data_IF_673948697005
#
_entry.id   IF_673948697005
#
_cell.length_a   1.000
_cell.length_b   1.000
_cell.length_c   1.000
_cell.angle_alpha   90.00
_cell.angle_beta   90.00
_cell.angle_gamma   90.00
#
_symmetry.space_group_name_H-M   'P 1'
#
loop_
_entity.id
_entity.type
_entity.pdbx_description
1 polymer ?
#
# COMPACT_ATOMS: atom_id res chain seq x y z
N UNK A 1 -64.00 -26.45 46.93
CA UNK A 1 -63.95 -26.25 45.96
C UNK A 1 -62.79 -25.01 45.65
N UNK A 2 -61.30 -25.01 45.14
CA UNK A 2 -60.36 -24.35 45.06
C UNK A 2 -60.13 -24.27 43.99
N UNK A 3 -60.20 -23.12 43.56
CA UNK A 3 -59.54 -22.73 42.10
C UNK A 3 -58.35 -22.07 42.18
N UNK A 4 -57.25 -23.34 41.82
CA UNK A 4 -55.86 -23.04 41.56
C UNK A 4 -55.31 -22.41 40.19
N UNK A 5 -55.97 -20.60 39.45
CA UNK A 5 -55.16 -20.14 39.06
C UNK A 5 -53.50 -20.47 38.98
N UNK A 6 -52.93 -21.17 37.64
CA UNK A 6 -51.69 -21.10 37.41
C UNK A 6 -51.70 -19.98 35.99
N UNK A 7 -51.11 -18.85 36.75
CA UNK A 7 -49.92 -18.27 35.66
C UNK A 7 -49.01 -18.28 34.93
N UNK A 8 -49.02 -18.74 34.41
CA UNK A 8 -47.76 -18.84 32.89
C UNK A 8 -47.41 -17.23 32.51
N UNK A 9 -46.38 -17.57 33.13
CA UNK A 9 -45.10 -16.09 32.84
C UNK A 9 -44.62 -16.36 31.46
N UNK A 10 -45.05 -16.07 30.30
CA UNK A 10 -44.56 -15.94 29.13
C UNK A 10 -43.23 -14.80 28.88
N UNK A 11 -42.22 -15.62 29.42
CA UNK A 11 -40.68 -14.64 29.24
C UNK A 11 -40.70 -14.21 27.63
N UNK A 12 -40.89 -13.35 27.08
CA UNK A 12 -41.22 -12.67 25.90
C UNK A 12 -39.17 -12.72 25.61
N UNK A 13 -38.49 -13.28 25.73
CA UNK A 13 -37.20 -12.95 24.45
C UNK A 13 -37.20 -12.17 23.51
N UNK A 14 -36.86 -10.71 23.99
CA UNK A 14 -36.14 -10.17 22.63
C UNK A 14 -35.15 -9.66 22.83
N UNK A 15 -34.54 -10.79 21.34
CA UNK A 15 -33.61 -10.98 20.61
C UNK A 15 -33.28 -9.58 20.21
N UNK A 16 -32.60 -8.97 20.34
CA UNK A 16 -31.83 -7.78 20.25
C UNK A 16 -31.25 -8.57 19.02
N UNK A 17 -31.31 -8.35 17.76
CA UNK A 17 -30.55 -8.78 16.56
C UNK A 17 -29.28 -7.16 16.43
N UNK A 18 -28.06 -7.01 16.95
CA UNK A 18 -27.57 -6.08 16.25
C UNK A 18 -27.13 -6.27 14.72
N UNK A 19 -27.07 -5.41 14.21
CA UNK A 19 -26.41 -5.49 13.23
C UNK A 19 -25.21 -5.50 12.79
N UNK A 20 -24.78 -6.55 12.45
CA UNK A 20 -23.03 -6.63 12.20
C UNK A 20 -22.83 -5.61 11.16
N UNK A 21 -22.26 -4.43 11.61
CA UNK A 21 -21.82 -3.50 10.57
C UNK A 21 -20.21 -3.99 10.27
N UNK A 22 -20.65 -4.71 9.01
CA UNK A 22 -19.70 -4.64 8.23
C UNK A 22 -18.41 -3.79 7.91
N UNK A 23 -17.43 -3.71 8.62
CA UNK A 23 -16.67 -2.15 8.64
C UNK A 23 -15.59 -2.80 7.59
N UNK A 24 -16.10 -1.66 6.62
CA UNK A 24 -15.30 -2.35 5.46
C UNK A 24 -13.93 -1.78 5.85
N UNK A 25 -12.81 -2.55 5.71
CA UNK A 25 -11.48 -2.24 6.41
C UNK A 25 -10.72 -2.50 5.64
N UNK A 26 -10.86 -2.81 4.35
CA UNK A 26 -9.84 -2.98 3.09
C UNK A 26 -9.05 -1.87 2.64
N UNK A 27 -9.76 -0.83 2.68
CA UNK A 27 -9.22 0.17 1.74
C UNK A 27 -7.63 0.97 2.00
N UNK A 28 -8.56 0.93 3.79
CA UNK A 28 -7.21 1.41 5.03
C UNK A 28 -5.96 0.48 5.08
N UNK A 29 -6.20 -0.95 5.28
CA UNK A 29 -5.35 -1.39 5.44
C UNK A 29 -4.16 -1.51 4.22
N UNK A 30 -4.39 -1.76 3.28
CA UNK A 30 -3.76 -1.60 1.57
C UNK A 30 -3.49 -0.45 1.62
N UNK A 31 -3.57 0.67 1.68
CA UNK A 31 -2.64 1.90 1.89
C UNK A 31 -1.87 1.95 3.03
N UNK A 32 -2.14 1.52 4.47
CA UNK A 32 -0.90 0.97 5.06
C UNK A 32 0.52 0.51 4.36
N UNK A 33 -0.09 -1.14 4.00
CA UNK A 33 0.44 -1.59 3.58
C UNK A 33 1.58 -0.95 2.04
N UNK A 34 0.74 -0.68 1.06
CA UNK A 34 1.69 0.48 0.09
C UNK A 34 2.72 1.26 0.49
N UNK A 35 1.85 2.10 1.78
CA UNK A 35 2.86 3.37 2.18
C UNK A 35 4.20 2.67 2.39
N UNK A 36 3.94 1.62 3.41
CA UNK A 36 5.07 0.87 4.49
C UNK A 36 6.07 -0.18 3.31
N UNK A 37 5.34 -0.74 2.18
CA UNK A 37 6.17 -1.24 0.95
C UNK A 37 7.39 0.10 0.26
N UNK A 38 7.05 0.93 0.08
CA UNK A 38 7.46 2.22 -0.77
C UNK A 38 8.60 2.61 0.37
N UNK A 39 7.98 2.90 1.55
CA UNK A 39 8.94 3.40 2.61
C UNK A 39 10.25 2.54 3.08
N UNK A 40 9.85 1.14 2.97
CA UNK A 40 11.18 0.22 3.34
C UNK A 40 11.63 0.30 2.00
N UNK A 41 11.45 0.69 0.63
CA UNK A 41 12.23 0.34 0.10
C UNK A 41 12.55 1.89 -0.51
N UNK A 42 12.38 2.61 0.18
CA UNK A 42 12.99 4.17 0.40
C UNK A 42 14.56 4.18 0.90
N UNK A 43 14.26 3.36 2.43
CA UNK A 43 15.15 3.21 3.26
C UNK A 43 16.18 2.19 2.97
N UNK A 44 15.76 1.29 2.28
CA UNK A 44 16.79 0.45 1.98
C UNK A 44 17.57 1.16 0.51
N UNK A 45 17.37 1.75 -0.49
CA UNK A 45 17.73 2.45 -0.97
C UNK A 45 19.27 3.71 -0.37
N UNK A 46 18.41 4.45 0.45
CA UNK A 46 19.25 5.05 1.18
C UNK A 46 20.44 4.32 1.90
N UNK A 47 20.53 3.25 2.08
CA UNK A 47 21.36 2.66 2.91
C UNK A 47 22.08 2.11 2.21
N UNK A 48 22.02 2.01 0.68
CA UNK A 48 22.62 1.20 -0.14
C UNK A 48 22.45 -0.45 -0.26
N UNK A 49 21.34 -0.90 0.35
CA UNK A 49 20.69 -1.95 0.60
C UNK A 49 19.82 -3.11 -0.20
N UNK A 50 20.70 -3.12 -1.80
CA UNK A 50 20.14 -3.52 -2.66
C UNK A 50 19.35 -4.77 -2.77
N UNK A 51 19.63 -5.69 -1.75
CA UNK A 51 18.45 -7.31 -1.80
C UNK A 51 17.75 -6.50 -1.29
N UNK A 52 16.78 -6.08 0.10
CA UNK A 52 15.93 -5.51 0.79
C UNK A 52 14.93 -4.43 -0.54
N UNK A 53 15.58 -3.93 -1.14
CA UNK A 53 15.28 -2.77 -2.08
C UNK A 53 14.68 -3.89 -3.12
N UNK A 54 15.36 -4.62 -3.78
CA UNK A 54 14.82 -5.98 -4.50
C UNK A 54 13.81 -6.93 -4.29
N UNK A 55 14.16 -7.10 -3.20
CA UNK A 55 13.04 -8.01 -2.04
C UNK A 55 11.82 -7.68 -2.67
N UNK A 56 11.67 -6.04 -2.20
CA UNK A 56 9.95 -5.74 -2.43
C UNK A 56 10.07 -5.74 -3.60
N UNK A 57 10.29 -5.99 -5.38
CA UNK A 57 9.35 -5.92 -6.08
C UNK A 57 9.38 -7.13 -6.65
N UNK A 58 8.17 -7.24 -7.40
CA UNK A 58 7.81 -8.64 -7.75
C UNK A 58 8.49 -9.65 -8.74
N UNK A 59 8.63 -11.06 -8.71
CA UNK A 59 8.88 -12.12 -9.04
C UNK A 59 9.23 -11.75 -10.81
N UNK A 60 7.97 -11.13 -11.62
CA UNK A 60 8.81 -10.36 -12.73
C UNK A 60 10.07 -9.44 -13.07
N UNK A 61 9.66 -8.65 -12.06
CA UNK A 61 10.47 -7.40 -12.25
C UNK A 61 12.36 -7.78 -11.48
N UNK A 62 12.40 -8.69 -10.38
CA UNK A 62 13.30 -9.21 -10.21
C UNK A 62 14.17 -10.19 -11.44
N UNK A 63 13.33 -10.78 -12.45
CA UNK A 63 13.46 -11.64 -12.98
C UNK A 63 14.37 -10.55 -14.90
N UNK A 64 13.45 -9.54 -15.08
CA UNK A 64 13.91 -8.19 -15.37
C UNK A 64 15.28 -8.07 -15.26
N UNK A 65 15.84 -7.71 -13.80
CA UNK A 65 17.10 -6.99 -13.83
C UNK A 65 18.06 -8.15 -13.40
N UNK A 66 17.74 -9.07 -13.08
CA UNK A 66 18.30 -10.66 -12.36
C UNK A 66 18.82 -10.32 -11.19
N UNK A 67 19.60 -9.29 -10.69
CA UNK A 67 20.24 -9.15 -9.36
C UNK A 67 20.33 -7.68 -8.83
N UNK A 68 20.16 -7.42 -7.67
CA UNK A 68 19.86 -6.87 -6.67
C UNK A 68 20.90 -5.16 -7.17
N UNK A 69 21.93 -5.83 -7.51
CA UNK A 69 23.33 -4.90 -7.51
C UNK A 69 23.16 -4.02 -8.76
N UNK A 70 22.40 -4.68 -9.82
CA UNK A 70 22.03 -4.48 -11.21
C UNK A 70 20.48 -3.65 -11.57
N UNK A 71 20.07 -3.90 -10.41
CA UNK A 71 18.40 -3.12 -10.11
C UNK A 71 18.71 -1.80 -9.25
N UNK A 72 19.22 -1.70 -8.46
CA UNK A 72 19.94 -0.38 -7.60
C UNK A 72 20.65 0.73 -8.57
N UNK A 73 21.44 -0.33 -9.42
CA UNK A 73 21.84 1.29 -10.40
C UNK A 73 21.31 1.19 -11.49
N UNK A 74 20.38 0.30 -11.79
CA UNK A 74 19.18 1.18 -12.72
C UNK A 74 17.99 2.60 -11.93
N UNK A 75 17.93 2.14 -10.85
CA UNK A 75 17.22 3.18 -9.81
C UNK A 75 18.05 4.33 -9.42
N UNK A 76 19.38 4.62 -9.12
CA UNK A 76 19.98 5.43 -9.19
C UNK A 76 20.41 6.50 -10.38
N UNK A 77 20.39 6.00 -11.32
CA UNK A 77 20.50 6.77 -13.07
C UNK A 77 19.28 6.85 -13.23
N UNK A 78 18.06 6.53 -13.08
CA UNK A 78 17.12 6.44 -13.74
C UNK A 78 15.72 7.50 -12.91
N UNK A 79 15.97 6.87 -11.74
CA UNK A 79 14.76 7.23 -10.25
C UNK A 79 15.21 8.48 -9.31
N UNK A 80 16.61 9.30 -9.77
CA UNK A 80 17.21 10.13 -8.60
C UNK A 80 16.04 10.62 -7.30
N UNK A 81 14.75 11.06 -8.19
CA UNK A 81 13.76 11.19 -6.73
C UNK A 81 13.21 10.44 -6.12
N UNK A 82 13.67 9.35 -6.41
CA UNK A 82 12.81 7.38 -5.78
C UNK A 82 14.50 7.41 -4.92
N UNK A 83 15.30 7.33 -5.26
CA UNK A 83 16.78 6.65 -4.88
C UNK A 83 16.97 7.60 -3.38
N UNK A 84 16.72 9.02 -3.45
CA UNK A 84 17.33 10.07 -2.53
C UNK A 84 16.38 11.35 -2.56
N UNK A 85 14.94 11.27 -2.40
CA UNK A 85 13.74 11.94 -2.13
C UNK A 85 14.26 13.10 -0.99
N UNK A 86 14.18 14.65 -0.90
CA UNK A 86 14.22 15.47 0.14
C UNK A 86 13.13 15.53 1.09
N UNK A 87 11.58 14.51 0.45
CA UNK A 87 10.38 15.00 0.87
C UNK A 87 9.62 13.80 0.55
N UNK A 88 8.75 13.04 0.83
CA UNK A 88 8.00 12.33 1.00
C UNK A 88 6.22 12.15 1.21
N UNK A 89 5.60 12.20 -0.02
CA UNK A 89 4.12 12.56 0.47
C UNK A 89 3.52 11.31 -0.25
N UNK A 90 2.58 11.24 0.59
CA UNK A 90 1.61 10.37 -0.26
C UNK A 90 0.25 10.72 -0.62
N UNK A 91 -0.18 10.56 -1.85
CA UNK A 91 -1.32 10.61 -2.75
C UNK A 91 -2.44 9.96 -2.43
N UNK A 92 -3.31 9.68 -3.45
CA UNK A 92 -4.06 8.74 -3.13
C UNK A 92 -4.15 7.36 -3.94
N UNK A 93 -4.69 6.09 -3.68
CA UNK A 93 -4.87 5.04 -4.63
C UNK A 93 -5.71 4.89 -5.72
N UNK A 94 -5.01 4.79 -6.73
CA UNK A 94 -6.48 4.50 -8.16
C UNK A 94 -6.14 3.26 -8.37
N UNK A 95 -7.69 2.20 -8.28
CA UNK A 95 -7.55 0.91 -8.81
C UNK A 95 -7.30 1.11 -10.41
N UNK A 96 -6.41 0.47 -11.23
CA UNK A 96 -6.24 0.00 -12.80
C UNK A 96 -6.94 -1.54 -13.01
N UNK A 97 -6.93 -1.37 -14.69
CA UNK A 97 -6.56 -3.06 -14.89
C UNK A 97 -5.54 -3.69 -14.78
N UNK A 98 -4.17 -3.07 -14.25
CA UNK A 98 -2.71 -3.07 -13.95
C UNK A 98 -2.98 -3.84 -12.01
N UNK A 99 -3.82 -3.65 -11.65
CA UNK A 99 -3.44 -3.35 -9.83
C UNK A 99 -3.73 -2.32 -9.51
N UNK A 100 -3.50 -1.57 -8.26
CA UNK A 100 -3.75 -0.39 -7.60
C UNK A 100 -2.03 -0.17 -7.79
N UNK A 101 -2.43 1.03 -8.18
CA UNK A 101 -1.22 2.18 -7.85
C UNK A 101 -1.54 3.42 -6.50
N UNK A 102 -0.49 3.43 -5.86
CA UNK A 102 0.09 4.45 -5.53
C UNK A 102 0.80 5.46 -6.28
N UNK A 103 -0.34 7.37 -5.65
CA UNK A 103 0.44 8.28 -5.69
C UNK A 103 1.51 8.85 -5.03
N UNK A 104 2.60 8.82 -4.93
CA UNK A 104 3.32 9.15 -4.10
C UNK A 104 4.25 10.59 -4.88
N UNK A 105 4.43 11.60 -4.22
CA UNK A 105 4.61 13.32 -4.56
C UNK A 105 5.77 13.35 -3.67
N UNK A 106 6.91 13.52 -4.59
CA UNK A 106 8.51 13.93 -4.28
C UNK A 106 9.11 15.37 -4.30
N UNK A 107 9.87 15.71 -3.32
CA UNK A 107 10.90 16.51 -3.70
C UNK A 107 12.34 16.05 -3.79
N UNK A 108 12.96 15.84 -4.93
CA UNK A 108 13.65 15.50 -5.48
C UNK A 108 15.32 15.97 -5.20
N UNK A 109 15.96 15.38 -5.37
CA UNK A 109 17.97 15.89 -4.81
C UNK A 109 17.85 17.35 -4.84
N UNK A 110 17.33 17.84 -6.05
CA UNK A 110 17.69 18.98 -6.58
C UNK A 110 16.89 20.10 -6.35
N UNK A 111 15.68 19.61 -5.39
CA UNK A 111 15.16 20.28 -4.88
C UNK A 111 13.26 20.66 -6.29
N UNK A 112 13.18 19.63 -6.92
CA UNK A 112 12.11 19.40 -8.38
C UNK A 112 11.26 18.94 -7.58
N UNK A 113 10.02 19.04 -8.18
CA UNK A 113 8.64 18.10 -7.57
C UNK A 113 8.64 17.06 -8.95
N UNK A 114 8.23 16.32 -8.21
CA UNK A 114 7.86 14.75 -8.81
C UNK A 114 6.61 14.05 -8.32
N UNK A 115 6.54 13.29 -9.50
CA UNK A 115 5.21 12.20 -8.96
C UNK A 115 5.56 10.81 -9.36
N UNK A 116 5.56 10.22 -8.45
CA UNK A 116 5.70 8.85 -8.63
C UNK A 116 4.42 7.81 -8.51
N UNK A 117 4.40 6.72 -9.78
CA UNK A 117 3.30 5.97 -9.48
C UNK A 117 4.06 4.65 -9.40
N UNK A 118 3.51 4.71 -8.15
CA UNK A 118 3.67 3.28 -7.85
C UNK A 118 2.69 1.94 -7.78
N UNK A 119 3.02 1.24 -8.58
CA UNK A 119 2.21 -0.28 -8.82
C UNK A 119 2.47 -1.45 -8.12
N UNK A 120 1.09 -1.77 -7.61
CA UNK A 120 1.27 -2.94 -6.90
C UNK A 120 0.47 -4.72 -7.58
N UNK A 121 1.63 -5.36 -6.96
CA UNK A 121 0.99 -7.00 -7.64
C UNK A 121 1.06 -7.83 -6.18
N UNK A 122 -0.48 -8.57 -6.02
CA UNK A 122 -0.54 -9.49 -5.36
C UNK A 122 0.30 -10.77 -5.68
N UNK A 123 1.44 -11.20 -4.75
CA UNK A 123 2.09 -12.66 -5.33
C UNK A 123 0.95 -13.96 -4.80
N UNK A 124 1.46 -14.86 -5.32
CA UNK A 124 0.54 -16.50 -4.65
C UNK A 124 1.10 -16.62 -3.89
N UNK A 125 1.41 -16.14 -2.53
CA UNK A 125 1.76 -16.34 -1.16
C UNK A 125 0.48 -15.21 -0.13
N UNK A 126 0.30 -14.51 -1.31
CA UNK A 126 -0.48 -13.07 -1.00
C UNK A 126 -0.02 -11.87 -0.19
N UNK A 127 1.33 -11.92 -0.56
CA UNK A 127 2.25 -10.92 -0.16
C UNK A 127 2.31 -9.88 -1.51
N UNK A 128 1.92 -8.31 -1.03
CA UNK A 128 1.92 -7.36 -2.15
C UNK A 128 3.33 -6.71 -2.04
N UNK A 129 3.66 -6.95 -4.02
CA UNK A 129 4.99 -6.33 -4.24
C UNK A 129 4.77 -5.13 -4.92
N UNK A 130 6.05 -4.46 -5.46
CA UNK A 130 5.99 -3.18 -6.40
C UNK A 130 6.41 -3.84 -7.52
N UNK A 131 5.31 -3.53 -8.66
CA UNK A 131 5.17 -4.33 -9.86
C UNK A 131 5.57 -3.06 -10.90
N UNK A 132 5.81 -1.86 -10.61
CA UNK A 132 6.60 -0.91 -10.91
C UNK A 132 6.48 0.30 -10.27
N UNK A 133 7.26 1.17 -10.96
CA UNK A 133 6.98 2.97 -10.84
C UNK A 133 7.14 3.57 -12.27
N UNK A 134 6.57 4.37 -12.00
CA UNK A 134 6.20 5.87 -13.49
C UNK A 134 6.83 6.73 -12.74
N UNK A 135 7.54 7.59 -13.26
CA UNK A 135 8.26 8.95 -12.37
C UNK A 135 7.94 9.88 -13.63
N UNK A 136 7.47 11.23 -13.12
CA UNK A 136 6.85 12.57 -13.92
C UNK A 136 7.32 13.41 -13.16
N UNK A 137 7.22 14.68 -13.68
CA UNK A 137 7.86 16.27 -13.01
C UNK A 137 6.21 16.11 -13.24
N UNK A 138 6.05 17.12 -11.50
CA UNK A 138 4.46 17.66 -11.08
C UNK A 138 4.79 18.82 -10.86
N UNK A 139 3.93 19.76 -10.44
CA UNK A 139 3.95 21.12 -9.98
C UNK A 139 3.42 21.23 -8.55
N UNK A 140 3.85 20.44 -8.10
CA UNK A 140 4.03 19.49 -6.91
C UNK A 140 2.27 19.20 -6.48
N UNK A 141 1.98 19.38 -4.85
CA UNK A 141 0.47 19.03 -4.58
C UNK A 141 0.26 20.33 -4.62
N UNK A 142 -1.16 20.23 -5.30
CA UNK A 142 -2.41 21.20 -5.45
C UNK A 142 -2.51 21.44 -4.43
N UNK A 143 -2.76 23.12 -3.76
CA UNK A 143 -2.75 23.47 -3.11
C UNK A 143 -4.48 23.60 -2.91
#
# INVERSE_FOLDING_TARGET
MRFRQLFHLVALATILSLPASLVRADGSSESRTFRQIIQNQMQAFQRGDATSAFGLATRTLQKRYQSPDVFIEMVKRGYPPVYRPQSVTFGKIKDTDFGPVQEVYLIGPKGQNWLALYSFEQQDDGAWKISGCYLTKSSGLAA
#
